data_IF_714232569453
#
_entry.id   IF_714232569453
#
_cell.length_a   1.000
_cell.length_b   1.000
_cell.length_c   1.000
_cell.angle_alpha   90.00
_cell.angle_beta   90.00
_cell.angle_gamma   90.00
#
_symmetry.space_group_name_H-M   'P 1'
#
loop_
_entity.id
_entity.type
_entity.pdbx_description
1 polymer ?
#
# COMPACT_ATOMS: atom_id res chain seq x y z
N UNK A 1 5.65 36.15 -18.79
CA UNK A 1 7.29 35.68 -19.28
C UNK A 1 7.23 34.50 -20.38
N UNK A 2 7.62 34.71 -21.39
CA UNK A 2 7.65 33.65 -22.23
C UNK A 2 8.74 32.68 -21.92
N UNK A 3 8.36 31.27 -21.84
CA UNK A 3 9.30 30.42 -21.51
C UNK A 3 10.44 30.01 -22.36
N UNK A 4 9.91 30.33 -23.66
CA UNK A 4 11.16 29.99 -25.00
C UNK A 4 11.71 31.42 -24.68
N UNK A 5 13.03 31.10 -25.46
CA UNK A 5 13.95 32.30 -25.79
C UNK A 5 14.94 31.99 -27.05
N UNK A 6 14.54 30.74 -27.53
CA UNK A 6 15.85 30.71 -28.68
C UNK A 6 17.15 30.67 -28.64
N UNK A 7 17.31 31.47 -27.26
CA UNK A 7 18.90 31.27 -27.20
C UNK A 7 19.96 30.29 -27.05
N UNK A 8 18.78 29.34 -27.18
CA UNK A 8 19.59 27.56 -26.93
C UNK A 8 19.38 27.12 -28.33
N UNK A 9 18.89 27.18 -29.33
CA UNK A 9 19.01 26.97 -30.82
C UNK A 9 19.85 26.14 -31.21
N UNK A 10 21.07 27.02 -30.88
CA UNK A 10 22.33 26.86 -31.56
C UNK A 10 23.43 25.55 -30.37
N UNK A 11 22.20 24.95 -29.78
CA UNK A 11 23.04 24.05 -29.37
C UNK A 11 23.83 23.81 -27.66
N UNK A 12 23.96 25.40 -27.32
CA UNK A 12 24.69 25.75 -26.42
C UNK A 12 23.33 26.32 -25.48
N UNK A 13 24.04 26.39 -23.93
CA UNK A 13 22.56 26.67 -22.53
C UNK A 13 24.02 28.00 -21.75
N UNK A 14 23.18 28.38 -20.77
CA UNK A 14 23.50 29.22 -20.15
C UNK A 14 23.72 28.25 -18.52
N UNK A 15 24.54 28.19 -18.04
CA UNK A 15 24.39 28.44 -17.04
C UNK A 15 24.38 29.00 -15.24
N UNK A 16 24.28 28.71 -14.53
CA UNK A 16 23.33 29.69 -13.35
C UNK A 16 24.73 30.82 -13.04
N UNK A 17 25.96 30.84 -13.65
CA UNK A 17 26.84 32.43 -13.73
C UNK A 17 26.27 32.86 -14.46
N UNK A 18 25.84 32.53 -15.71
CA UNK A 18 26.03 33.19 -16.79
C UNK A 18 26.75 32.72 -17.92
N UNK A 19 27.82 31.72 -17.61
CA UNK A 19 28.81 31.53 -18.43
C UNK A 19 27.85 30.24 -19.38
N UNK A 20 28.00 30.29 -21.03
CA UNK A 20 27.23 29.67 -21.84
C UNK A 20 28.44 28.44 -21.99
N UNK A 21 27.61 27.06 -22.17
CA UNK A 21 28.52 25.95 -22.38
C UNK A 21 27.66 25.04 -22.99
N UNK A 22 28.30 23.98 -24.26
CA UNK A 22 27.27 22.97 -24.81
C UNK A 22 26.64 22.67 -24.21
N UNK A 23 25.35 22.23 -24.49
CA UNK A 23 24.14 21.03 -24.09
C UNK A 23 24.48 19.68 -23.57
N UNK A 24 26.00 19.10 -24.34
CA UNK A 24 26.30 18.34 -24.00
C UNK A 24 27.44 18.29 -23.09
N UNK A 25 27.69 19.15 -22.49
CA UNK A 25 28.66 19.07 -21.10
C UNK A 25 28.44 18.62 -20.13
N UNK A 26 29.04 17.83 -19.45
CA UNK A 26 28.93 16.83 -18.48
C UNK A 26 28.02 17.62 -17.54
N UNK A 27 28.76 19.05 -17.17
CA UNK A 27 27.67 19.61 -15.76
C UNK A 27 26.28 19.54 -16.62
N UNK A 28 25.66 20.07 -17.48
CA UNK A 28 24.63 20.05 -18.29
C UNK A 28 23.71 19.02 -18.20
N UNK A 29 24.71 17.72 -18.30
CA UNK A 29 24.27 15.96 -18.20
C UNK A 29 23.81 15.72 -16.91
N UNK A 30 24.29 16.08 -15.90
CA UNK A 30 24.59 15.76 -14.26
C UNK A 30 23.63 16.03 -13.97
N UNK A 31 23.07 17.98 -13.89
CA UNK A 31 21.86 18.12 -13.00
C UNK A 31 20.84 17.89 -14.57
N UNK A 32 20.74 17.87 -15.19
CA UNK A 32 19.61 17.13 -16.55
C UNK A 32 19.50 16.24 -16.22
N UNK A 33 20.26 15.03 -15.94
CA UNK A 33 19.81 13.62 -15.35
C UNK A 33 18.93 13.66 -14.00
N UNK A 34 19.40 14.66 -13.20
CA UNK A 34 18.60 14.86 -11.77
C UNK A 34 17.20 15.20 -11.97
N UNK A 35 17.01 16.33 -12.80
CA UNK A 35 15.73 16.73 -13.45
C UNK A 35 14.95 15.41 -13.91
N UNK A 36 15.34 14.58 -14.74
CA UNK A 36 14.94 13.32 -15.20
C UNK A 36 14.52 12.54 -13.65
N UNK A 37 15.20 12.27 -12.96
CA UNK A 37 15.10 11.95 -11.78
C UNK A 37 14.26 12.50 -10.74
N UNK A 38 14.07 13.09 -10.54
CA UNK A 38 12.97 14.49 -9.84
C UNK A 38 11.58 14.41 -10.84
N UNK A 39 11.50 14.07 -11.98
CA UNK A 39 10.66 13.85 -12.84
C UNK A 39 9.96 12.76 -12.33
N UNK A 40 11.01 11.52 -12.30
CA UNK A 40 10.30 10.55 -11.78
C UNK A 40 9.86 10.11 -10.61
N UNK A 41 10.73 10.99 -9.73
CA UNK A 41 9.95 10.62 -8.09
C UNK A 41 8.77 11.67 -7.71
N UNK A 42 8.27 12.65 -8.28
CA UNK A 42 7.06 12.88 -9.19
C UNK A 42 5.95 12.01 -8.94
N UNK A 43 5.94 11.02 -10.16
CA UNK A 43 5.49 10.01 -10.62
C UNK A 43 5.53 8.69 -9.63
N UNK A 44 6.76 8.86 -8.92
CA UNK A 44 6.22 7.68 -7.49
C UNK A 44 5.61 8.50 -6.28
N UNK A 45 5.85 9.58 -6.10
CA UNK A 45 4.88 10.46 -5.65
C UNK A 45 3.13 10.42 -5.50
N UNK A 46 2.84 10.28 -6.75
CA UNK A 46 1.87 10.06 -7.45
C UNK A 46 1.08 8.86 -7.21
N UNK A 47 1.98 7.53 -7.34
CA UNK A 47 1.63 5.85 -7.17
C UNK A 47 1.58 5.66 -6.10
N UNK A 48 2.60 6.56 -4.62
CA UNK A 48 2.48 5.84 -3.49
C UNK A 48 1.32 6.39 -2.88
N UNK A 49 0.59 4.99 -2.08
CA UNK A 49 -0.57 5.79 -0.92
C UNK A 49 0.01 6.00 0.06
N UNK A 50 1.07 5.06 0.39
CA UNK A 50 0.84 5.51 2.11
C UNK A 50 1.65 6.89 2.35
N UNK A 51 0.84 7.56 3.18
CA UNK A 51 0.97 8.99 3.03
C UNK A 51 2.35 9.87 3.82
N UNK A 52 3.28 8.86 4.51
CA UNK A 52 4.10 8.86 5.06
C UNK A 52 5.60 8.63 4.21
N UNK A 53 5.36 8.00 2.92
CA UNK A 53 6.40 7.64 2.19
C UNK A 53 5.99 8.43 0.60
N UNK A 54 5.07 9.13 0.95
CA UNK A 54 4.58 10.07 -0.35
C UNK A 54 5.19 11.61 -0.07
N UNK A 55 5.07 11.67 1.52
CA UNK A 55 5.69 13.02 2.11
C UNK A 55 7.32 12.86 1.81
N UNK A 56 7.88 11.72 1.82
CA UNK A 56 9.30 11.78 2.27
C UNK A 56 9.32 11.89 0.72
N UNK A 57 8.68 11.10 -0.23
CA UNK A 57 9.29 11.46 -2.11
C UNK A 57 9.31 12.50 -1.85
N UNK A 58 8.51 13.91 -1.49
CA UNK A 58 8.07 14.78 -1.77
C UNK A 58 9.36 15.81 -1.33
N UNK A 59 9.91 15.42 -0.09
CA UNK A 59 11.25 15.76 0.51
C UNK A 59 12.38 15.61 -0.39
N UNK A 60 12.60 14.49 -0.43
CA UNK A 60 13.53 14.22 -1.76
C UNK A 60 13.42 14.89 -3.38
N UNK A 61 12.31 15.24 -3.35
CA UNK A 61 12.44 16.02 -4.57
C UNK A 61 12.89 17.41 -4.53
N UNK A 62 12.28 17.98 -3.11
CA UNK A 62 13.42 19.12 -3.05
C UNK A 62 14.35 19.24 -2.57
N UNK A 63 15.52 18.40 -2.18
CA UNK A 63 16.50 18.15 -2.06
C UNK A 63 17.30 17.89 -3.16
N UNK A 64 17.02 17.09 -4.40
CA UNK A 64 17.08 17.43 -5.64
C UNK A 64 16.92 18.08 -5.91
N UNK A 65 16.11 19.43 -6.08
CA UNK A 65 16.08 20.48 -6.78
C UNK A 65 17.51 21.28 -6.06
N UNK A 66 17.62 21.42 -4.64
CA UNK A 66 18.50 21.53 -4.03
C UNK A 66 19.98 21.44 -4.77
N UNK A 67 20.00 20.21 -4.83
CA UNK A 67 21.10 19.16 -5.44
C UNK A 67 21.50 20.05 -7.03
N UNK A 68 20.52 20.04 -8.22
CA UNK A 68 20.93 20.17 -8.89
C UNK A 68 21.27 21.73 -9.49
N UNK A 69 20.33 22.82 -8.00
CA UNK A 69 21.27 23.86 -8.35
C UNK A 69 22.39 24.04 -7.97
N UNK A 70 22.68 23.54 -6.92
CA UNK A 70 24.40 23.61 -6.44
C UNK A 70 25.43 22.89 -7.30
N UNK A 71 24.98 21.62 -8.50
CA UNK A 71 25.77 21.26 -9.50
C UNK A 71 25.77 22.56 -10.66
N UNK A 72 24.52 23.28 -11.15
CA UNK A 72 24.29 24.35 -12.20
C UNK A 72 25.14 25.93 -11.61
N UNK A 73 25.50 25.76 -10.25
CA UNK A 73 26.53 26.52 -10.08
C UNK A 73 28.26 26.79 -9.99
N UNK A 74 29.08 27.81 -10.18
CA UNK A 74 29.97 27.41 -9.64
C UNK A 74 30.75 27.98 -8.81
N UNK A 75 29.89 28.36 -7.77
CA UNK A 75 30.52 28.84 -6.55
C UNK A 75 30.45 26.99 -5.44
N UNK A 76 32.15 26.41 -5.74
CA UNK A 76 32.69 25.86 -4.56
C UNK A 76 31.93 25.88 -3.40
N UNK A 77 31.88 27.04 -2.71
CA UNK A 77 31.10 27.43 -1.31
C UNK A 77 29.95 27.50 -1.20
N UNK A 78 29.02 26.83 -0.51
CA UNK A 78 27.89 27.28 0.25
C UNK A 78 27.10 28.64 0.69
N UNK A 79 26.36 29.54 0.22
CA UNK A 79 26.48 30.51 0.24
C UNK A 79 24.92 29.88 1.53
N UNK A 80 25.34 31.25 2.54
CA UNK A 80 24.45 31.02 3.88
C UNK A 80 23.05 31.05 3.52
N UNK A 81 22.43 31.48 2.30
CA UNK A 81 20.95 32.26 2.01
C UNK A 81 20.63 30.99 1.61
N UNK A 82 21.66 29.87 1.19
CA UNK A 82 20.92 28.87 0.02
C UNK A 82 20.66 27.44 0.74
N UNK A 83 20.03 26.36 0.78
CA UNK A 83 20.01 25.16 1.66
C UNK A 83 20.56 24.26 0.40
N UNK A 84 21.60 23.43 1.22
CA UNK A 84 22.56 22.54 0.67
C UNK A 84 22.04 21.21 1.31
N UNK A 85 22.70 20.14 0.39
CA UNK A 85 22.49 18.33 1.25
C UNK A 85 23.22 18.54 1.99
N UNK A 86 23.28 18.18 3.04
CA UNK A 86 24.27 17.63 4.01
C UNK A 86 24.42 16.47 4.68
N UNK A 87 25.26 16.13 5.49
CA UNK A 87 25.10 14.59 6.69
C UNK A 87 24.00 14.25 7.25
N UNK A 88 22.75 15.01 7.53
CA UNK A 88 21.80 15.38 7.91
C UNK A 88 20.64 14.52 7.10
N UNK A 89 20.54 14.78 5.52
CA UNK A 89 19.83 14.32 4.82
C UNK A 89 20.47 12.96 4.49
N UNK A 90 21.81 12.50 4.38
CA UNK A 90 22.11 11.23 4.18
C UNK A 90 21.33 10.14 5.57
N UNK A 91 21.71 10.94 6.54
CA UNK A 91 21.26 10.12 8.29
C UNK A 91 19.60 9.55 8.14
N UNK A 92 19.04 10.64 7.44
CA UNK A 92 17.65 10.78 7.34
C UNK A 92 17.49 9.65 6.26
N UNK A 93 17.88 9.74 4.85
CA UNK A 93 18.08 8.29 4.28
C UNK A 93 18.26 6.94 4.78
N UNK A 94 19.24 6.90 5.41
CA UNK A 94 19.20 5.91 6.04
C UNK A 94 18.55 5.29 7.46
N UNK A 95 18.12 6.18 8.09
CA UNK A 95 16.62 5.76 8.68
C UNK A 95 15.69 5.66 7.98
N UNK A 96 14.92 5.72 7.17
CA UNK A 96 14.36 5.80 6.14
C UNK A 96 14.51 4.15 5.49
N UNK A 97 15.40 3.82 5.18
CA UNK A 97 16.18 2.17 4.75
C UNK A 97 15.49 1.47 5.68
N UNK A 98 16.44 1.48 7.10
CA UNK A 98 16.38 0.74 8.12
C UNK A 98 14.87 0.76 9.11
N UNK A 99 14.22 1.73 8.44
CA UNK A 99 12.53 0.99 8.77
C UNK A 99 11.95 1.08 8.01
N UNK A 100 12.21 1.11 6.76
CA UNK A 100 11.25 -0.04 5.32
C UNK A 100 12.18 -1.41 5.04
N UNK A 101 12.81 -1.89 5.39
CA UNK A 101 13.47 -2.94 5.64
C UNK A 101 13.35 -3.89 6.82
N UNK A 102 12.84 -3.26 8.10
CA UNK A 102 12.60 -4.04 9.11
C UNK A 102 11.41 -4.66 8.86
N UNK A 103 10.01 -4.26 8.38
CA UNK A 103 9.18 -5.09 7.84
C UNK A 103 9.32 -5.62 6.84
N UNK A 104 10.05 -6.03 6.08
CA UNK A 104 10.13 -7.00 4.81
C UNK A 104 10.71 -7.83 5.15
N UNK A 105 10.43 -9.19 4.52
CA UNK A 105 11.12 -10.79 4.32
C UNK A 105 13.02 -10.07 3.94
N UNK A 106 13.29 -10.66 4.29
CA UNK A 106 14.99 -10.79 4.30
C UNK A 106 14.97 -11.52 2.87
N UNK A 107 15.33 -11.17 1.64
CA UNK A 107 15.69 -12.12 0.67
C UNK A 107 17.16 -11.94 0.45
N UNK A 108 17.46 -13.16 -0.50
CA UNK A 108 18.86 -13.68 -0.62
C UNK A 108 19.58 -13.69 -2.04
N UNK A 109 17.73 -13.19 -2.84
CA UNK A 109 18.30 -13.38 -4.36
C UNK A 109 17.72 -12.36 -4.85
N UNK A 110 18.29 -11.81 -6.33
CA UNK A 110 17.48 -11.18 -6.68
C UNK A 110 15.90 -10.56 -6.87
N UNK A 111 15.41 -9.60 -7.29
CA UNK A 111 14.30 -9.48 -7.45
C UNK A 111 13.91 -8.95 -8.12
N UNK A 112 12.37 -9.54 -9.26
CA UNK A 112 12.31 -8.46 -10.36
C UNK A 112 11.55 -7.42 -9.81
N UNK A 113 11.53 -5.70 -10.49
CA UNK A 113 11.31 -4.97 -9.87
C UNK A 113 10.13 -4.71 -9.86
N UNK A 114 9.86 -4.69 -9.05
CA UNK A 114 8.31 -4.41 -8.56
C UNK A 114 6.55 -5.27 -8.81
N UNK A 115 5.73 -5.48 -7.62
CA UNK A 115 4.85 -5.79 -8.04
C UNK A 115 3.70 -4.80 -8.14
N UNK A 116 3.50 -3.82 -7.59
CA UNK A 116 2.45 -3.14 -7.75
C UNK A 116 3.17 -1.46 -8.56
N UNK A 117 2.28 -0.98 -8.67
CA UNK A 117 2.70 0.36 -9.78
C UNK A 117 3.58 1.51 -8.56
N UNK A 118 3.42 1.84 -7.62
CA UNK A 118 4.63 2.37 -6.76
C UNK A 118 5.74 2.05 -6.66
N UNK A 119 6.39 0.60 -6.23
CA UNK A 119 6.98 0.06 -6.53
C UNK A 119 8.05 -0.04 -7.69
N UNK A 120 7.24 -0.31 -8.98
CA UNK A 120 7.72 -0.24 -10.01
C UNK A 120 8.42 1.10 -10.59
N UNK A 121 7.63 1.97 -10.15
CA UNK A 121 8.01 3.50 -10.59
C UNK A 121 9.28 4.22 -9.57
N UNK A 122 9.18 3.43 -8.17
CA UNK A 122 10.46 3.54 -7.20
C UNK A 122 11.38 3.00 -7.82
N UNK A 123 11.75 1.81 -8.49
CA UNK A 123 12.70 0.81 -8.89
C UNK A 123 13.18 1.32 -10.06
N UNK A 124 12.41 2.41 -10.93
CA UNK A 124 12.30 3.07 -12.53
C UNK A 124 13.11 3.89 -11.87
N UNK A 125 13.08 4.75 -10.93
CA UNK A 125 13.81 6.07 -10.42
C UNK A 125 15.21 5.71 -9.53
N UNK A 126 15.21 4.51 -8.87
CA UNK A 126 16.36 3.94 -8.52
C UNK A 126 17.80 3.58 -9.77
N UNK A 127 16.78 2.93 -10.66
CA UNK A 127 17.79 3.29 -11.91
C UNK A 127 18.35 4.59 -12.55
N UNK A 128 17.18 5.68 -12.57
CA UNK A 128 17.82 6.95 -12.74
C UNK A 128 18.96 8.00 -11.75
N UNK A 129 18.40 7.19 -10.08
CA UNK A 129 19.30 7.57 -9.58
C UNK A 129 20.79 7.17 -9.55
N UNK A 130 21.03 6.03 -10.13
CA UNK A 130 22.09 5.10 -10.41
C UNK A 130 22.68 5.99 -11.40
N UNK A 131 22.18 6.07 -12.11
CA UNK A 131 22.68 7.15 -13.59
C UNK A 131 23.01 8.19 -13.67
N UNK A 132 22.31 9.55 -12.97
CA UNK A 132 22.72 10.18 -12.18
C UNK A 132 24.23 10.16 -11.35
N UNK A 133 24.34 9.16 -10.46
CA UNK A 133 25.48 8.96 -9.74
C UNK A 133 26.70 8.87 -10.77
N UNK A 134 26.48 8.02 -12.17
CA UNK A 134 27.51 7.81 -13.56
C UNK A 134 27.83 9.41 -13.52
N UNK A 135 27.03 9.97 -13.99
CA UNK A 135 27.34 11.62 -14.12
C UNK A 135 27.86 12.65 -13.57
N UNK A 136 27.61 12.04 -11.97
CA UNK A 136 28.38 12.81 -11.45
C UNK A 136 29.89 12.00 -11.23
N UNK A 137 30.02 10.77 -11.19
CA UNK A 137 31.53 10.53 -11.59
C UNK A 137 32.02 10.91 -12.70
N UNK A 138 31.88 10.79 -13.60
CA UNK A 138 31.98 11.60 -14.68
C UNK A 138 32.64 13.31 -14.46
N UNK A 139 31.75 13.92 -14.05
CA UNK A 139 31.73 15.11 -14.07
C UNK A 139 33.21 15.53 -12.64
N UNK A 140 33.39 14.66 -11.79
CA UNK A 140 34.15 14.75 -10.79
C UNK A 140 35.07 14.52 -11.22
N UNK A 141 35.66 13.97 -12.66
CA UNK A 141 37.19 14.34 -12.65
C UNK A 141 37.41 15.26 -13.70
N UNK A 142 36.70 16.30 -13.52
CA UNK A 142 36.84 17.45 -14.20
C UNK A 142 37.22 18.83 -13.40
N UNK A 143 36.08 19.03 -12.44
CA UNK A 143 35.58 19.79 -11.80
C UNK A 143 35.38 19.14 -9.79
N UNK A 144 35.75 19.93 -9.02
CA UNK A 144 35.46 19.74 -7.61
C UNK A 144 34.04 19.12 -7.38
N UNK A 145 33.59 18.37 -7.36
CA UNK A 145 32.12 18.27 -6.90
C UNK A 145 32.14 17.73 -5.49
N UNK A 146 31.25 18.23 -4.10
CA UNK A 146 31.32 17.73 -2.67
C UNK A 146 30.76 16.34 -2.63
N UNK A 147 31.97 15.90 -1.57
CA UNK A 147 31.45 14.38 -1.61
C UNK A 147 30.20 14.05 -0.78
N UNK A 148 29.56 15.02 -0.07
CA UNK A 148 28.69 14.16 0.58
C UNK A 148 27.03 14.43 -0.61
N UNK A 149 27.44 15.10 -1.70
CA UNK A 149 26.95 14.87 -3.05
C UNK A 149 26.84 13.32 -3.44
N UNK A 150 28.22 12.98 -3.45
CA UNK A 150 28.29 11.64 -4.11
C UNK A 150 27.81 10.68 -3.02
N UNK A 151 28.12 10.71 -1.76
CA UNK A 151 27.33 9.59 -0.72
C UNK A 151 25.94 9.96 -0.95
N UNK A 152 24.91 11.23 -1.17
CA UNK A 152 23.49 11.26 -0.85
C UNK A 152 23.43 10.09 -2.39
N UNK A 153 23.50 10.39 -3.29
CA UNK A 153 22.99 10.26 -4.67
C UNK A 153 23.01 8.64 -4.64
N UNK A 154 24.34 7.96 -4.43
CA UNK A 154 24.36 6.60 -3.97
C UNK A 154 23.62 6.19 -2.80
N UNK A 155 23.30 6.64 -1.49
CA UNK A 155 22.40 6.02 -0.76
C UNK A 155 20.92 6.55 -1.33
N UNK A 156 20.80 7.45 -1.61
CA UNK A 156 19.61 7.26 -2.61
C UNK A 156 18.87 6.27 -3.10
N UNK A 157 19.38 5.84 -3.99
CA UNK A 157 19.62 4.95 -4.84
C UNK A 157 19.02 3.46 -3.64
N UNK A 158 19.99 3.24 -2.86
CA UNK A 158 19.58 2.10 -1.55
C UNK A 158 17.97 2.76 -1.32
N UNK A 159 17.86 3.79 -0.87
CA UNK A 159 16.95 4.40 -0.42
C UNK A 159 15.17 3.75 -1.26
N UNK A 160 15.46 4.32 -2.42
CA UNK A 160 14.27 3.90 -3.33
C UNK A 160 14.06 2.49 -3.46
N UNK A 161 15.06 1.54 -3.62
CA UNK A 161 15.10 -0.10 -3.43
C UNK A 161 14.11 -0.47 -2.29
N UNK A 162 14.52 0.31 -0.74
CA UNK A 162 13.73 -0.28 0.26
C UNK A 162 12.57 0.01 0.34
N UNK A 163 12.31 1.61 -0.18
CA UNK A 163 10.37 1.87 -0.36
C UNK A 163 10.05 1.36 -1.18
N UNK A 164 10.47 0.77 -2.53
CA UNK A 164 10.38 -0.12 -3.24
C UNK A 164 9.62 -1.40 -2.84
N UNK A 165 10.21 -1.64 -1.81
CA UNK A 165 10.15 -3.23 -1.50
C UNK A 165 8.98 -2.97 -0.03
N UNK A 166 9.04 -1.80 0.71
CA UNK A 166 7.87 -2.12 1.73
C UNK A 166 6.55 -1.74 1.09
N UNK A 167 6.35 -0.73 -0.26
CA UNK A 167 5.25 -0.49 -1.13
C UNK A 167 4.88 -2.19 -1.64
N UNK A 168 5.37 -2.38 -2.13
CA UNK A 168 5.25 -4.05 -2.59
C UNK A 168 4.56 -4.77 -1.63
N UNK A 169 5.66 -4.90 -0.61
CA UNK A 169 4.48 -5.55 0.79
C UNK A 169 3.64 -5.45 1.37
N UNK A 170 3.46 -3.87 1.41
CA UNK A 170 1.98 -3.18 1.82
C UNK A 170 0.69 -3.56 0.89
N UNK A 171 1.03 -3.36 -0.61
CA UNK A 171 0.25 -3.63 -1.67
C UNK A 171 -0.10 -4.97 -1.29
N UNK A 172 0.77 -6.12 -1.29
CA UNK A 172 0.27 -7.73 -1.25
C UNK A 172 -0.47 -7.73 0.56
N UNK A 173 -0.29 -7.40 1.66
CA UNK A 173 -0.78 -7.16 2.37
C UNK A 173 -2.27 -6.67 2.34
N UNK A 174 -2.08 -5.75 1.62
CA UNK A 174 -3.58 -5.16 1.06
C UNK A 174 -4.33 -6.19 0.18
N UNK A 175 -3.79 -7.00 -0.41
CA UNK A 175 -4.30 -7.39 -1.39
C UNK A 175 -4.93 -8.90 -0.57
N UNK A 176 -3.90 -9.24 0.38
CA UNK A 176 -4.49 -10.70 0.92
C UNK A 176 -5.50 -9.93 1.68
N UNK A 177 -5.48 -9.15 2.80
CA UNK A 177 -7.01 -8.55 3.43
C UNK A 177 -8.13 -8.50 3.21
N UNK A 178 -7.79 -8.19 1.59
CA UNK A 178 -9.36 -7.67 0.50
C UNK A 178 -9.90 -8.62 0.25
N UNK A 179 -8.97 -9.92 -0.16
CA UNK A 179 -9.35 -10.89 -0.98
C UNK A 179 -9.32 -12.30 0.94
N UNK A 180 -9.14 -11.51 2.00
CA UNK A 180 -10.19 -13.09 2.60
C UNK A 180 -11.17 -12.03 3.30
N UNK A 181 -11.26 -10.49 2.95
CA UNK A 181 -12.48 -9.70 3.85
C UNK A 181 -14.07 -10.15 2.64
N UNK A 182 -13.69 -9.92 1.52
CA UNK A 182 -14.48 -10.70 0.50
C UNK A 182 -15.07 -12.37 0.61
N UNK A 183 -14.33 -13.27 1.19
CA UNK A 183 -14.42 -14.26 1.56
C UNK A 183 -15.17 -13.93 2.49
N UNK A 184 -15.22 -13.74 3.41
CA UNK A 184 -15.79 -13.68 4.86
C UNK A 184 -16.89 -13.50 4.53
N UNK A 185 -16.89 -12.14 3.64
CA UNK A 185 -18.47 -11.24 3.40
C UNK A 185 -19.23 -12.39 3.00
N UNK A 186 -18.92 -12.92 1.25
CA UNK A 186 -19.52 -13.92 1.18
C UNK A 186 -19.95 -15.17 1.44
N UNK A 187 -19.47 -15.53 2.25
CA UNK A 187 -19.79 -16.25 3.64
C UNK A 187 -21.12 -16.24 4.55
N UNK A 188 -20.69 -15.13 4.92
CA UNK A 188 -21.50 -14.60 5.99
C UNK A 188 -22.41 -13.58 5.85
N UNK A 189 -22.62 -13.39 4.77
CA UNK A 189 -24.06 -12.49 3.54
C UNK A 189 -24.27 -13.74 2.66
N UNK A 190 -24.89 -14.67 3.08
CA UNK A 190 -25.50 -15.49 1.83
C UNK A 190 -26.41 -14.33 0.77
N UNK A 191 -25.68 -14.62 -0.14
CA UNK A 191 -26.83 -14.30 -1.85
C UNK A 191 -27.84 -14.39 -1.58
N UNK A 192 -28.68 -12.63 -1.37
CA UNK A 192 -30.14 -13.11 -1.13
C UNK A 192 -30.66 -13.44 -0.08
N UNK A 193 -31.36 -12.55 1.00
CA UNK A 193 -32.53 -12.91 1.10
C UNK A 193 -33.97 -12.90 -0.13
N UNK A 194 -33.48 -14.20 -1.21
CA UNK A 194 -34.55 -15.04 -1.10
C UNK A 194 -35.76 -14.69 -0.08
N UNK A 195 -36.57 -13.41 -0.59
CA UNK A 195 -38.10 -13.57 0.42
C UNK A 195 -38.51 -14.84 -0.77
N UNK A 196 -38.40 -15.77 -0.37
CA UNK A 196 -39.17 -16.74 -0.35
C UNK A 196 -39.97 -17.07 0.61
N UNK A 197 -41.04 -15.83 1.46
CA UNK A 197 -41.79 -16.62 2.41
C UNK A 197 -42.44 -17.81 1.74
N UNK A 198 -41.42 -18.78 2.39
CA UNK A 198 -42.29 -19.98 2.45
C UNK A 198 -42.92 -19.68 4.04
N UNK A 199 -44.04 -19.15 3.57
CA UNK A 199 -45.02 -19.41 4.03
C UNK A 199 -45.88 -21.04 4.09
N UNK A 200 -45.46 -21.99 4.75
CA UNK A 200 -45.63 -23.37 4.27
C UNK A 200 -47.38 -23.51 4.39
N UNK A 201 -48.23 -23.79 3.10
CA UNK A 201 -49.36 -23.94 3.79
C UNK A 201 -50.07 -24.63 4.79
N UNK A 202 -51.01 -24.28 4.85
CA UNK A 202 -51.57 -25.50 6.03
C UNK A 202 -51.85 -27.45 6.00
N UNK A 203 -51.56 -27.27 4.67
CA UNK A 203 -51.84 -28.23 4.22
C UNK A 203 -50.20 -29.21 4.62
N UNK A 204 -48.96 -28.32 4.08
CA UNK A 204 -47.95 -28.79 4.00
C UNK A 204 -47.67 -28.57 5.79
N UNK A 205 -47.92 -27.94 6.49
CA UNK A 205 -48.15 -27.69 7.83
C UNK A 205 -48.23 -29.29 8.66
N UNK A 206 -49.65 -29.26 7.95
CA UNK A 206 -50.13 -30.62 8.50
C UNK A 206 -49.87 -31.89 7.93
N UNK A 207 -49.41 -31.72 7.15
CA UNK A 207 -48.49 -33.49 6.51
C UNK A 207 -47.03 -33.20 6.96
N UNK A 208 -46.34 -32.25 7.54
CA UNK A 208 -45.21 -32.56 8.05
C UNK A 208 -45.59 -32.76 9.76
N UNK A 209 -46.20 -32.79 10.40
CA UNK A 209 -47.01 -32.84 12.04
C UNK A 209 -47.22 -34.34 11.92
N UNK A 210 -48.08 -34.84 10.32
CA UNK A 210 -48.17 -36.46 10.50
C UNK A 210 -47.34 -37.07 10.11
N UNK A 211 -46.37 -36.54 9.50
CA UNK A 211 -45.36 -37.71 8.98
C UNK A 211 -43.75 -37.80 10.25
N UNK A 212 -43.87 -36.35 11.25
CA UNK A 212 -42.95 -36.59 12.58
C UNK A 212 -43.89 -37.75 13.34
N UNK A 213 -45.38 -37.14 13.41
CA UNK A 213 -45.79 -38.53 14.49
C UNK A 213 -45.95 -39.53 14.13
N UNK A 214 -46.04 -40.17 13.20
CA UNK A 214 -45.85 -41.36 12.22
C UNK A 214 -43.96 -42.05 12.62
N UNK A 215 -43.30 -41.32 12.68
CA UNK A 215 -41.59 -41.70 12.74
C UNK A 215 -41.37 -41.97 14.23
N UNK A 216 -42.29 -41.04 15.08
CA UNK A 216 -42.03 -41.24 16.24
C UNK A 216 -43.03 -42.58 16.78
N UNK A 217 -44.21 -42.92 16.38
CA UNK A 217 -45.14 -44.03 16.69
C UNK A 217 -43.68 -45.15 16.28
N UNK A 218 -43.18 -45.39 15.11
CA UNK A 218 -42.47 -46.28 14.87
C UNK A 218 -41.57 -45.95 15.62
N UNK A 219 -40.70 -45.14 16.09
CA UNK A 219 -39.67 -45.33 16.78
C UNK A 219 -39.92 -45.49 18.71
N UNK A 220 -41.48 -45.51 18.84
CA UNK A 220 -41.90 -45.49 20.13
C UNK A 220 -41.43 -44.30 21.43
N UNK A 221 -40.95 -43.58 20.61
CA UNK A 221 -40.77 -42.14 21.49
C UNK A 221 -41.61 -41.24 21.18
N UNK A 222 -42.51 -40.66 22.09
CA UNK A 222 -43.60 -39.82 21.96
C UNK A 222 -42.43 -38.41 22.23
N UNK A 223 -43.53 -37.30 21.14
CA UNK A 223 -42.32 -36.01 20.81
C UNK A 223 -43.51 -34.90 20.98
N UNK A 224 -43.16 -33.56 20.86
CA UNK A 224 -43.36 -32.54 21.37
C UNK A 224 -42.86 -31.90 19.57
N UNK A 225 -43.71 -31.27 18.72
CA UNK A 225 -43.21 -30.90 17.51
C UNK A 225 -43.90 -29.00 17.54
N UNK A 226 -43.09 -28.47 17.66
CA UNK A 226 -43.84 -27.16 17.18
C UNK A 226 -42.56 -26.22 15.83
N UNK A 227 -43.42 -25.76 15.06
CA UNK A 227 -43.05 -25.55 13.93
C UNK A 227 -42.83 -23.76 14.02
N UNK A 228 -42.20 -23.05 13.47
CA UNK A 228 -41.74 -21.51 13.75
C UNK A 228 -42.21 -21.04 11.97
N UNK A 229 -42.09 -19.53 12.12
CA UNK A 229 -41.54 -19.02 10.66
C UNK A 229 -40.38 -18.62 10.76
N UNK A 230 -39.36 -17.83 9.55
CA UNK A 230 -38.75 -17.33 9.31
C UNK A 230 -38.18 -16.16 10.67
N UNK A 231 -39.21 -15.82 11.23
CA UNK A 231 -39.09 -14.83 11.93
C UNK A 231 -38.84 -15.47 13.87
N UNK A 232 -38.97 -16.42 13.62
CA UNK A 232 -38.78 -17.25 15.00
C UNK A 232 -40.40 -17.30 15.64
N UNK A 233 -41.25 -17.04 15.26
CA UNK A 233 -42.66 -16.83 15.30
C UNK A 233 -43.28 -18.97 15.77
N UNK A 234 -43.70 -19.26 16.64
CA UNK A 234 -44.28 -20.33 16.76
C UNK A 234 -46.02 -20.37 15.72
N UNK A 235 -45.61 -21.35 14.51
CA UNK A 235 -47.19 -21.13 13.98
C UNK A 235 -47.58 -22.41 14.12
N UNK A 236 -47.41 -23.57 14.70
CA UNK A 236 -47.81 -24.61 14.93
C UNK A 236 -47.10 -24.98 16.33
N UNK A 237 -47.77 -25.59 17.59
CA UNK A 237 -47.31 -26.73 18.51
C UNK A 237 -48.01 -27.77 18.15
N UNK A 238 -47.79 -29.26 18.00
CA UNK A 238 -47.98 -30.51 18.82
C UNK A 238 -47.48 -31.28 19.67
N UNK A 239 -48.42 -31.60 20.41
CA UNK A 239 -47.59 -32.71 21.81
C UNK A 239 -48.91 -33.86 21.64
N UNK A 240 -47.99 -34.51 21.29
CA UNK A 240 -48.38 -36.59 21.86
C UNK A 240 -48.97 -36.56 23.06
N UNK A 241 -49.65 -37.32 23.22
CA UNK A 241 -50.22 -37.72 24.34
C UNK A 241 -49.40 -37.53 25.69
N UNK A 242 -48.82 -39.01 25.17
CA UNK A 242 -47.83 -39.45 26.45
C UNK A 242 -46.14 -38.68 26.24
N UNK A 243 -46.09 -37.48 25.38
CA UNK A 243 -45.22 -36.81 25.47
C UNK A 243 -44.83 -35.64 26.74
N UNK A 244 -43.92 -35.65 27.24
CA UNK A 244 -43.90 -35.01 28.77
C UNK A 244 -43.28 -33.52 28.25
N UNK A 245 -43.83 -33.01 28.12
CA UNK A 245 -43.09 -31.02 28.43
C UNK A 245 -42.97 -30.96 29.84
N UNK A 246 -41.20 -30.92 29.60
CA UNK A 246 -40.57 -30.74 30.33
C UNK A 246 -40.16 -29.19 30.52
N UNK A 247 -40.99 -28.05 30.71
CA UNK A 247 -40.13 -26.85 31.09
C UNK A 247 -40.45 -26.48 32.79
N UNK A 248 -39.11 -26.29 33.60
CA UNK A 248 -39.40 -25.25 34.39
C UNK A 248 -37.67 -25.32 34.90
N UNK A 249 -36.48 -24.52 34.08
CA UNK A 249 -35.24 -23.49 34.49
C UNK A 249 -34.77 -23.15 33.82
N UNK A 250 -34.68 -22.34 33.57
CA UNK A 250 -33.49 -21.35 32.91
C UNK A 250 -32.05 -22.38 33.28
N UNK A 251 -31.29 -22.44 31.90
CA UNK A 251 -30.53 -23.37 32.60
C UNK A 251 -29.04 -22.08 32.71
N UNK A 252 -29.02 -22.21 34.24
CA UNK A 252 -28.27 -20.64 34.38
C UNK A 252 -26.85 -20.65 33.88
N UNK A 253 -25.88 -21.83 33.38
CA UNK A 253 -24.81 -22.67 32.98
C UNK A 253 -24.21 -22.37 31.89
N UNK A 254 -24.85 -21.61 31.16
CA UNK A 254 -24.74 -21.67 29.81
C UNK A 254 -24.40 -19.81 29.19
N UNK A 255 -24.50 -18.77 30.65
CA UNK A 255 -24.28 -17.60 30.51
C UNK A 255 -22.80 -17.47 31.06
N UNK A 256 -21.96 -17.29 30.31
CA UNK A 256 -20.16 -17.27 31.16
C UNK A 256 -20.38 -16.34 32.37
N UNK A 257 -19.47 -15.95 33.10
CA UNK A 257 -19.49 -15.39 33.59
C UNK A 257 -19.52 -13.80 33.36
N UNK A 258 -20.71 -12.74 34.80
CA UNK A 258 -20.08 -11.69 33.67
C UNK A 258 -18.34 -11.13 34.81
N UNK A 259 -17.92 -10.62 33.80
CA UNK A 259 -16.83 -9.90 33.85
C UNK A 259 -17.21 -8.82 34.86
N UNK A 260 -15.60 -8.25 36.06
CA UNK A 260 -16.41 -7.46 36.79
C UNK A 260 -16.25 -6.22 35.97
#
# INVERSE_FOLDING_TARGET
MAIYTRTGDAGTTALFSGQRVSKTHPRVEAYGTLDELNAALSLCACATHHPQHRRFIESIQQQIFWFSAELASESEQPNPGQRYISTEEIAVLEAAIDAAMSRVAVIHSFILPGRCEAASRLHFARTLARRAERRLVELSADIAVRQVLMRYINRLSDCLYALARAEDHDAHQRHIINEVTRRYLASTYPSTIKESSMSLSFQELHQLIRSAVARAEELHVPVVISIVDGNGTPTVTWRMPDALLVSSELAPKKAGPPWP
#
